data_IF_559632407891
#
_entry.id   IF_559632407891
#
_cell.length_a   1.000
_cell.length_b   1.000
_cell.length_c   1.000
_cell.angle_alpha   90.00
_cell.angle_beta   90.00
_cell.angle_gamma   90.00
#
_symmetry.space_group_name_H-M   'P 1'
#
loop_
_entity.id
_entity.type
_entity.pdbx_description
1 polymer ?
#
# COMPACT_ATOMS: atom_id res chain seq x y z
N UNK A 1 -12.43 -21.53 -11.38
CA UNK A 1 -11.48 -20.49 -12.10
C UNK A 1 -11.22 -19.96 -10.98
N UNK A 2 -9.17 -19.75 -10.57
CA UNK A 2 -8.72 -19.32 -10.01
C UNK A 2 -9.01 -17.99 -9.38
N UNK A 3 -9.73 -16.89 -9.30
CA UNK A 3 -9.92 -15.82 -9.78
C UNK A 3 -8.59 -14.89 -8.82
N UNK A 4 -8.47 -15.53 -7.85
CA UNK A 4 -7.11 -15.05 -7.24
C UNK A 4 -5.47 -15.18 -7.31
N UNK A 5 -4.90 -15.58 -8.78
CA UNK A 5 -3.46 -15.52 -8.76
C UNK A 5 -3.15 -14.52 -9.31
N UNK A 6 -3.73 -13.38 -9.61
CA UNK A 6 -3.77 -12.28 -10.17
C UNK A 6 -2.99 -11.65 -9.02
N UNK A 7 -3.85 -11.42 -7.89
CA UNK A 7 -4.19 -10.00 -6.53
C UNK A 7 -3.09 -10.92 -5.72
N UNK A 8 -2.80 -12.53 -5.26
CA UNK A 8 -2.29 -13.32 -4.60
C UNK A 8 -0.71 -12.78 -4.22
N UNK A 9 0.37 -11.96 -5.22
CA UNK A 9 1.43 -11.46 -4.96
C UNK A 9 1.46 -10.47 -4.14
N UNK A 10 0.18 -9.44 -4.72
CA UNK A 10 0.28 -8.04 -4.08
C UNK A 10 -0.47 -8.11 -2.66
N UNK A 11 -1.09 -8.99 -2.43
CA UNK A 11 -1.52 -8.87 -1.28
C UNK A 11 -0.75 -10.20 0.31
N UNK A 12 0.95 -10.97 -0.65
CA UNK A 12 1.99 -11.11 -0.05
C UNK A 12 2.55 -9.75 0.32
N UNK A 13 2.78 -8.76 -0.46
CA UNK A 13 3.76 -7.61 0.10
C UNK A 13 3.22 -7.05 1.13
N UNK A 14 1.89 -6.87 0.76
CA UNK A 14 0.78 -6.48 2.26
C UNK A 14 1.01 -7.05 3.45
N UNK A 15 1.97 -7.69 3.45
CA UNK A 15 2.44 -8.55 5.10
C UNK A 15 3.42 -8.04 5.22
N UNK A 16 4.50 -7.75 4.32
CA UNK A 16 6.10 -7.02 4.67
C UNK A 16 5.39 -5.90 5.33
N UNK A 17 4.73 -5.03 4.57
CA UNK A 17 4.40 -3.49 4.54
C UNK A 17 3.51 -3.10 5.81
N UNK A 18 2.85 -4.53 6.62
CA UNK A 18 1.92 -4.49 7.50
C UNK A 18 2.90 -4.73 9.10
N UNK A 19 4.67 -5.13 8.51
CA UNK A 19 5.41 -5.64 9.80
C UNK A 19 5.91 -3.93 10.13
N UNK A 20 6.00 -3.26 9.17
CA UNK A 20 6.72 -2.23 9.30
C UNK A 20 5.89 -1.02 9.79
N UNK A 21 4.30 -1.06 9.67
CA UNK A 21 3.48 -0.47 10.23
C UNK A 21 3.57 -0.73 11.64
N UNK A 22 3.89 -1.80 11.98
CA UNK A 22 3.62 -2.73 13.48
C UNK A 22 4.79 -1.76 13.80
N UNK A 23 5.94 -1.96 13.77
CA UNK A 23 7.22 -1.00 14.26
C UNK A 23 7.18 0.11 14.18
N UNK A 24 6.55 0.81 13.22
CA UNK A 24 7.02 2.20 13.38
C UNK A 24 5.96 2.68 14.26
N UNK A 25 4.63 2.55 14.81
CA UNK A 25 3.67 2.86 15.75
C UNK A 25 4.48 1.86 17.05
N UNK A 26 5.21 1.00 17.08
CA UNK A 26 5.99 0.61 18.45
C UNK A 26 6.84 1.33 18.71
N UNK A 27 7.92 1.89 17.71
CA UNK A 27 8.59 2.95 17.98
C UNK A 27 7.99 4.45 17.89
N UNK A 28 7.06 4.76 17.73
CA UNK A 28 6.25 6.15 17.87
C UNK A 28 5.88 6.56 19.35
N UNK A 29 5.65 5.25 20.00
CA UNK A 29 5.04 5.02 21.34
C UNK A 29 6.11 5.42 22.34
N UNK A 30 6.82 5.41 22.13
CA UNK A 30 8.56 5.39 22.80
C UNK A 30 9.09 6.31 22.65
N UNK A 31 8.57 7.31 21.32
CA UNK A 31 8.85 8.79 21.53
C UNK A 31 9.50 9.48 20.11
N UNK A 32 9.63 10.37 19.98
CA UNK A 32 9.96 11.11 18.21
C UNK A 32 11.00 10.29 17.60
N UNK A 33 12.44 10.42 18.82
CA UNK A 33 13.54 10.21 18.56
C UNK A 33 13.56 8.37 18.12
N UNK A 34 13.32 7.71 18.62
CA UNK A 34 12.86 6.31 18.52
C UNK A 34 12.60 5.82 16.91
N UNK A 35 11.30 6.40 16.71
CA UNK A 35 10.50 6.52 15.11
C UNK A 35 11.46 7.06 14.06
N UNK A 36 12.28 7.69 14.40
CA UNK A 36 13.31 8.39 13.28
C UNK A 36 14.48 7.23 13.23
N UNK A 37 14.96 7.03 14.20
CA UNK A 37 16.12 5.95 14.52
C UNK A 37 15.67 5.41 13.52
N UNK A 38 14.40 4.47 13.52
CA UNK A 38 13.83 3.66 12.97
C UNK A 38 14.03 3.78 11.19
N UNK A 39 13.30 4.56 11.02
CA UNK A 39 12.73 5.16 9.58
C UNK A 39 14.40 5.31 8.88
N UNK A 40 15.31 6.13 9.87
CA UNK A 40 16.54 6.23 9.44
C UNK A 40 17.49 4.58 8.52
N UNK A 41 17.65 3.61 9.35
CA UNK A 41 17.39 2.10 9.26
C UNK A 41 16.68 1.72 8.33
N UNK A 42 15.38 1.69 8.35
CA UNK A 42 14.52 1.04 7.08
C UNK A 42 14.04 1.79 6.03
N UNK A 43 13.67 2.80 6.29
CA UNK A 43 12.85 3.81 5.56
C UNK A 43 12.74 3.69 4.09
N UNK A 44 14.09 4.06 3.80
CA UNK A 44 14.65 4.06 2.14
C UNK A 44 14.74 2.51 1.88
N UNK A 45 14.46 1.49 2.57
CA UNK A 45 14.08 0.03 1.78
C UNK A 45 12.79 0.21 1.50
N UNK A 46 11.65 0.55 2.30
CA UNK A 46 10.38 0.25 2.72
C UNK A 46 9.53 1.03 1.51
N UNK A 47 10.73 2.09 1.57
CA UNK A 47 9.87 3.20 0.79
C UNK A 47 10.23 2.90 -1.19
N UNK A 48 11.01 2.05 -1.21
CA UNK A 48 11.31 1.41 -2.44
C UNK A 48 10.22 0.50 -2.98
N UNK A 49 10.30 -0.61 -1.91
CA UNK A 49 9.22 -1.39 -1.83
C UNK A 49 8.00 -1.09 -1.79
N UNK A 50 7.20 -0.11 -1.23
CA UNK A 50 6.22 0.36 -1.48
C UNK A 50 5.87 1.40 -2.81
N UNK A 51 6.96 1.87 -3.20
CA UNK A 51 6.96 2.10 -4.93
C UNK A 51 6.77 1.50 -5.66
N UNK A 52 7.66 -0.26 -5.86
CA UNK A 52 7.45 -0.78 -6.77
C UNK A 52 5.78 -1.49 -6.61
N UNK A 53 5.27 -1.55 -5.63
CA UNK A 53 3.95 -2.22 -5.25
C UNK A 53 3.15 -1.31 -5.83
N UNK A 54 3.03 -0.29 -4.97
CA UNK A 54 2.15 0.70 -5.80
C UNK A 54 1.81 0.78 -7.35
N UNK A 55 3.57 0.96 -7.74
CA UNK A 55 3.49 1.11 -9.45
C UNK A 55 2.73 -0.22 -9.93
N UNK A 56 3.09 -1.20 -9.52
CA UNK A 56 2.53 -2.41 -10.14
C UNK A 56 1.03 -2.43 -9.52
N UNK A 57 0.42 -2.08 -8.53
CA UNK A 57 -1.07 -2.23 -8.23
C UNK A 57 -1.93 -1.00 -9.45
N UNK A 58 -1.07 0.17 -9.67
CA UNK A 58 -1.65 1.39 -10.65
C UNK A 58 -2.10 0.56 -12.11
N UNK A 59 -0.70 0.00 -12.47
CA UNK A 59 -0.31 -0.46 -13.61
C UNK A 59 -1.83 -1.37 -14.13
N UNK A 60 -1.81 -2.51 -12.98
CA UNK A 60 -3.12 -3.42 -12.93
C UNK A 60 -4.29 -3.03 -13.16
N UNK A 61 -4.32 -1.61 -12.59
CA UNK A 61 -5.90 -1.56 -12.43
C UNK A 61 -6.53 -0.30 -13.85
N UNK A 62 -4.94 0.15 -15.17
CA UNK A 62 -5.05 0.78 -16.12
C UNK A 62 -6.13 0.59 -16.99
N UNK A 63 -7.39 1.51 -17.11
CA UNK A 63 -8.17 1.33 -17.67
C UNK A 63 -9.33 0.96 -17.21
N UNK A 64 -9.17 0.81 -15.81
CA UNK A 64 -10.46 -0.30 -14.96
C UNK A 64 -11.51 1.31 -14.88
N UNK A 65 -12.58 1.24 -14.84
CA UNK A 65 -13.80 2.11 -14.81
C UNK A 65 -14.37 1.72 -13.59
N UNK A 66 -13.85 2.20 -11.89
CA UNK A 66 -14.46 1.77 -10.48
C UNK A 66 -14.36 2.45 -9.40
N UNK A 67 -15.67 3.31 -9.06
CA UNK A 67 -15.42 4.58 -8.22
C UNK A 67 -14.53 3.69 -6.83
N UNK A 68 -14.40 2.85 -6.34
CA UNK A 68 -13.56 2.98 -5.38
C UNK A 68 -12.10 3.07 -5.96
N UNK A 69 -11.22 2.81 -7.38
CA UNK A 69 -10.39 3.96 -7.86
C UNK A 69 -9.85 5.02 -7.09
N UNK A 70 -11.07 5.74 -7.48
CA UNK A 70 -10.79 7.19 -6.93
C UNK A 70 -9.79 7.32 -5.46
N UNK A 71 -10.40 6.65 -4.15
CA UNK A 71 -9.93 6.59 -2.98
C UNK A 71 -8.39 6.31 -3.16
N UNK A 72 -8.42 4.59 -3.85
CA UNK A 72 -6.94 4.23 -3.91
C UNK A 72 -6.15 4.91 -4.59
N UNK A 73 -6.10 5.87 -5.39
CA UNK A 73 -5.48 6.76 -5.87
C UNK A 73 -4.98 8.18 -4.79
N UNK A 74 -6.00 8.51 -4.17
CA UNK A 74 -5.79 9.37 -3.46
C UNK A 74 -4.67 8.96 -1.93
N UNK A 75 -5.20 7.97 -1.26
CA UNK A 75 -4.48 7.34 -0.76
C UNK A 75 -3.22 7.03 -0.55
N UNK A 76 -2.95 6.72 -2.11
CA UNK A 76 -1.51 6.14 -2.92
C UNK A 76 -0.66 7.61 -2.58
N UNK A 77 -0.82 8.60 -3.29
CA UNK A 77 -0.45 10.28 -3.28
C UNK A 77 -0.67 10.34 -1.90
N UNK A 78 -1.53 10.42 -0.95
CA UNK A 78 -1.13 10.34 0.45
C UNK A 78 0.09 9.82 0.95
N UNK A 79 0.31 8.56 1.06
CA UNK A 79 1.37 7.90 1.48
C UNK A 79 2.74 8.37 0.56
N UNK A 80 2.61 8.67 -0.29
CA UNK A 80 3.92 9.13 -0.72
C UNK A 80 4.23 9.93 -0.32
N UNK A 81 3.36 11.27 -0.17
CA UNK A 81 3.65 12.71 0.61
C UNK A 81 4.22 12.58 1.68
N UNK A 82 3.65 11.23 2.52
CA UNK A 82 3.69 11.49 4.10
C UNK A 82 5.62 10.88 4.33
N UNK A 83 5.98 10.05 3.50
CA UNK A 83 6.90 9.20 3.37
C UNK A 83 8.09 10.03 2.64
N UNK A 84 7.57 11.20 1.71
CA UNK A 84 8.49 12.23 1.32
C UNK A 84 9.39 12.79 2.34
N UNK A 85 8.00 13.39 3.49
CA UNK A 85 9.05 14.74 4.51
C UNK A 85 8.81 13.30 5.85
N UNK A 86 9.70 12.84 5.64
CA UNK A 86 9.38 12.03 7.69
C UNK A 86 9.74 12.87 8.77
N UNK A 87 8.79 12.85 9.49
CA UNK A 87 8.80 13.48 10.90
C UNK A 87 7.75 12.21 11.84
N UNK A 88 8.14 12.64 13.14
CA UNK A 88 7.32 11.12 14.36
C UNK A 88 5.91 11.77 13.53
N UNK A 89 4.88 12.73 13.37
CA UNK A 89 3.29 13.12 13.13
C UNK A 89 3.41 12.34 11.83
N UNK A 90 4.04 12.66 10.78
CA UNK A 90 3.96 12.08 9.39
C UNK A 90 4.03 10.77 9.39
N UNK A 91 5.11 10.22 10.22
CA UNK A 91 5.56 8.36 10.22
C UNK A 91 4.11 7.99 10.94
N UNK A 92 3.82 8.28 12.04
CA UNK A 92 2.36 7.34 12.42
C UNK A 92 1.27 7.96 11.44
N UNK A 93 0.98 9.09 10.96
CA UNK A 93 -0.34 9.19 9.90
C UNK A 93 0.23 8.37 9.06
N UNK A 94 1.33 8.09 7.91
CA UNK A 94 1.32 6.95 7.31
C UNK A 94 1.14 5.89 7.62
N UNK A 95 1.60 5.22 8.88
CA UNK A 95 1.62 4.20 9.28
C UNK A 95 0.07 3.82 9.30
N UNK A 96 -0.64 4.64 10.09
CA UNK A 96 -2.46 4.80 9.95
C UNK A 96 -2.76 4.29 8.92
N UNK A 97 -2.08 5.11 7.80
CA UNK A 97 -2.92 5.54 6.63
C UNK A 97 -2.87 3.94 6.03
N UNK A 98 -1.27 4.01 5.97
CA UNK A 98 -1.09 2.54 5.26
C UNK A 98 -1.92 0.95 5.55
N UNK A 99 -1.97 0.94 6.93
CA UNK A 99 -2.83 -0.07 7.66
C UNK A 99 -4.30 0.27 7.33
N UNK A 100 -5.17 1.19 7.09
CA UNK A 100 -6.32 1.34 6.42
C UNK A 100 -6.21 1.35 5.09
N UNK A 101 -5.63 1.70 4.27
CA UNK A 101 -5.68 1.62 3.01
C UNK A 101 -5.20 -0.16 2.81
N UNK A 102 -4.22 -1.14 3.03
CA UNK A 102 -4.62 -2.10 2.76
C UNK A 102 -5.68 -2.97 3.15
N UNK A 103 -6.12 -2.59 4.37
CA UNK A 103 -7.78 -3.13 4.82
C UNK A 103 -8.84 -2.88 4.06
N UNK A 104 -8.53 -1.95 3.15
CA UNK A 104 -9.32 -1.33 2.12
C UNK A 104 -9.06 -2.40 1.12
N UNK A 105 -8.52 -2.28 0.67
CA UNK A 105 -7.95 -3.22 -0.96
C UNK A 105 -8.09 -5.12 -0.83
N UNK A 106 -7.86 -5.31 0.52
CA UNK A 106 -8.15 -6.85 0.46
C UNK A 106 -9.50 -7.14 0.84
N UNK A 107 -10.58 -6.17 1.23
CA UNK A 107 -12.15 -6.08 1.71
C UNK A 107 -13.05 -5.81 0.89
N UNK A 108 -12.33 -4.82 0.02
CA UNK A 108 -13.45 -4.15 -0.85
C UNK A 108 -12.78 -3.96 -1.95
N UNK A 109 -11.97 -3.36 -2.23
CA UNK A 109 -10.79 -3.21 -3.54
C UNK A 109 -10.74 -4.45 -4.67
N UNK A 110 -10.03 -5.25 -4.27
CA UNK A 110 -9.40 -6.29 -4.86
C UNK A 110 -11.19 -7.68 -5.14
N UNK A 111 -11.91 -7.58 -3.99
CA UNK A 111 -12.65 -8.41 -4.39
C UNK A 111 -13.65 -7.56 -5.38
N UNK A 112 -14.10 -6.30 -5.55
CA UNK A 112 -14.70 -5.95 -6.36
C UNK A 112 -14.03 -5.74 -7.89
N UNK A 113 -12.39 -5.93 -8.14
CA UNK A 113 -11.78 -6.00 -9.11
C UNK A 113 -12.21 -7.50 -9.49
N UNK A 114 -12.29 -8.36 -8.74
CA UNK A 114 -12.35 -9.85 -9.58
C UNK A 114 -13.44 -9.88 -9.48
N UNK A 115 -14.41 -9.76 -8.90
CA UNK A 115 -15.87 -10.25 -9.09
C UNK A 115 -16.26 -9.36 -10.53
N UNK A 116 -16.04 -7.74 -10.95
CA UNK A 116 -16.37 -7.04 -11.90
C UNK A 116 -15.14 -6.66 -13.31
N UNK A 117 -14.30 -6.82 -12.79
CA UNK A 117 -13.13 -6.36 -13.96
C UNK A 117 -12.04 -7.33 -13.77
N UNK A 118 -11.87 -8.60 -14.18
CA UNK A 118 -11.42 -9.86 -13.97
C UNK A 118 -10.25 -9.85 -15.20
N UNK A 119 -10.98 -9.74 -16.24
CA UNK A 119 -10.75 -10.15 -17.80
C UNK A 119 -9.28 -8.93 -17.70
N UNK A 120 -9.98 -7.14 -17.43
CA UNK A 120 -9.24 -6.33 -17.98
C UNK A 120 -8.17 -6.42 -16.99
N UNK A 121 -7.81 -6.73 -15.54
CA UNK A 121 -6.54 -7.50 -14.76
C UNK A 121 -5.99 -8.17 -15.69
N UNK A 122 -5.98 -9.18 -15.98
CA UNK A 122 -5.52 -10.09 -16.55
C UNK A 122 -4.89 -10.06 -18.00
N UNK A 123 -5.30 -8.76 -19.00
CA UNK A 123 -5.17 -8.41 -19.80
C UNK A 123 -3.67 -7.16 -19.59
N UNK A 124 -4.13 -6.51 -18.67
CA UNK A 124 -3.14 -5.71 -18.00
C UNK A 124 -1.42 -6.25 -17.10
N UNK A 125 -1.88 -7.42 -16.70
CA UNK A 125 -0.53 -8.64 -16.05
C UNK A 125 0.48 -8.48 -17.22
N UNK A 126 -0.14 -8.69 -18.59
CA UNK A 126 0.44 -9.52 -20.01
C UNK A 126 1.11 -8.51 -20.70
N UNK A 127 1.01 -6.94 -20.14
CA UNK A 127 1.47 -6.44 -20.86
C UNK A 127 3.02 -5.72 -20.46
#
# INVERSE_FOLDING_TARGET
MNRSDILKPLSREHHTALVHVKRILEQAAKGEKAVLNYWQQEGAQLQAELADHFSEEESLVEGVQEPLLQRFREEHQALRLLMAAPNAENLQAFAHLLKAHIRFEERELFPCLEAHHYDRLQHNRHQ
#
